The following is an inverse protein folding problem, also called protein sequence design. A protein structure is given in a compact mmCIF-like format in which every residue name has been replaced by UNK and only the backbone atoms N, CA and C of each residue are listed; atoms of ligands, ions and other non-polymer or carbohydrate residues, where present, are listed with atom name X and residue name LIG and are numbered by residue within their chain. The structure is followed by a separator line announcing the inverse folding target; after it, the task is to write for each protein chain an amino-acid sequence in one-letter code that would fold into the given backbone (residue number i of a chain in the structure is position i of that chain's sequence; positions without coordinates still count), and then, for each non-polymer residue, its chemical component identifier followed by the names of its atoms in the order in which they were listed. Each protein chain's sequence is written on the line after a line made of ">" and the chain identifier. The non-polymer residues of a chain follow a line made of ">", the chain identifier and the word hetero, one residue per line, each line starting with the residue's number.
data_IF_417428420411
#
_entry.id   IF_417428420411
#
_cell.length_a   1.000
_cell.length_b   1.000
_cell.length_c   1.000
_cell.angle_alpha   90.00
_cell.angle_beta   90.00
_cell.angle_gamma   90.00
#
_symmetry.space_group_name_H-M   'P 1'
#
loop_
_entity.id
_entity.type
_entity.pdbx_description
1 polymer ?
#
# COMPACT_ATOMS: atom_id res chain seq x y z
N UNK A 1 11.16 -65.06 28.26
CA UNK A 1 9.72 -64.39 28.00
C UNK A 1 10.15 -63.11 28.15
N UNK A 2 11.55 -62.70 28.93
CA UNK A 2 12.00 -61.28 29.02
C UNK A 2 12.22 -60.54 27.65
N UNK A 3 13.06 -61.31 26.68
CA UNK A 3 13.66 -60.73 25.74
C UNK A 3 12.61 -60.49 24.15
N UNK A 4 11.42 -61.34 24.38
CA UNK A 4 10.39 -60.71 23.38
C UNK A 4 9.83 -59.54 23.48
N UNK A 5 9.72 -59.19 25.49
CA UNK A 5 8.97 -57.89 25.97
C UNK A 5 9.82 -56.74 25.61
N UNK A 6 11.20 -57.24 25.65
CA UNK A 6 12.15 -56.27 24.91
C UNK A 6 12.07 -55.39 23.63
N UNK A 7 12.01 -56.54 22.70
CA UNK A 7 11.56 -56.27 21.75
C UNK A 7 10.80 -55.53 20.65
N UNK A 8 9.53 -55.77 21.90
CA UNK A 8 8.25 -55.28 21.04
C UNK A 8 7.83 -53.76 21.81
N UNK A 9 8.65 -53.61 22.83
CA UNK A 9 8.59 -51.63 23.25
C UNK A 9 9.39 -51.07 22.28
N UNK A 10 10.66 -51.80 22.03
CA UNK A 10 11.67 -50.47 20.94
C UNK A 10 10.96 -50.88 19.56
N UNK A 11 9.97 -51.25 19.08
CA UNK A 11 9.31 -51.33 17.45
C UNK A 11 8.54 -50.42 18.09
N UNK A 12 7.89 -49.99 19.63
CA UNK A 12 6.45 -49.46 19.71
C UNK A 12 7.32 -47.84 19.49
N UNK A 13 8.53 -47.75 19.80
CA UNK A 13 8.93 -45.98 20.32
C UNK A 13 9.45 -45.91 19.08
N UNK A 14 9.75 -46.50 18.27
CA UNK A 14 10.27 -45.87 16.51
C UNK A 14 9.04 -45.41 16.03
N UNK A 15 7.74 -45.41 16.34
CA UNK A 15 6.26 -45.44 15.20
C UNK A 15 6.16 -43.55 15.81
N UNK A 16 6.68 -43.23 17.36
CA UNK A 16 6.12 -42.50 17.50
C UNK A 16 6.88 -40.97 17.51
N UNK A 17 7.91 -41.10 16.31
CA UNK A 17 9.05 -40.55 15.69
C UNK A 17 9.32 -39.72 14.76
N UNK A 18 7.82 -39.81 13.73
CA UNK A 18 7.73 -39.84 12.66
C UNK A 18 6.29 -39.05 12.66
N UNK A 19 6.33 -38.20 13.64
CA UNK A 19 5.20 -36.82 13.46
C UNK A 19 6.04 -35.64 12.75
N UNK A 20 5.84 -36.06 11.50
CA UNK A 20 7.07 -35.33 10.00
C UNK A 20 5.60 -34.02 10.23
N UNK A 21 6.47 -33.26 10.76
CA UNK A 21 5.95 -31.46 10.78
C UNK A 21 5.68 -31.18 9.45
N UNK A 22 4.43 -31.64 8.76
CA UNK A 22 3.85 -30.37 7.93
C UNK A 22 4.11 -29.19 8.06
N UNK A 23 5.36 -29.10 7.60
CA UNK A 23 5.56 -27.38 6.96
C UNK A 23 4.60 -26.94 5.75
N UNK A 24 3.50 -26.77 6.21
CA UNK A 24 2.92 -25.84 5.12
C UNK A 24 3.61 -24.84 4.88
N UNK A 25 4.28 -24.52 3.27
CA UNK A 25 4.55 -23.92 3.07
C UNK A 25 4.06 -22.44 2.63
N UNK A 26 3.91 -21.23 2.99
CA UNK A 26 3.06 -20.94 2.63
C UNK A 26 3.03 -20.35 1.22
N UNK A 27 1.78 -20.81 0.30
CA UNK A 27 1.82 -20.55 -0.89
C UNK A 27 2.33 -18.92 -1.32
N UNK A 28 2.74 -19.12 -2.21
CA UNK A 28 3.02 -17.56 -3.13
C UNK A 28 2.05 -17.07 -3.26
N UNK A 29 1.15 -15.52 -3.79
CA UNK A 29 0.59 -14.91 -4.22
C UNK A 29 0.02 -15.61 -5.68
N UNK A 30 -1.20 -15.94 -6.10
CA UNK A 30 -1.25 -16.33 -7.04
C UNK A 30 -1.19 -14.84 -7.92
N UNK A 31 -1.39 -15.37 -9.70
CA UNK A 31 -1.40 -14.22 -10.15
C UNK A 31 -2.79 -13.75 -10.33
N UNK A 32 -4.08 -14.37 -9.80
CA UNK A 32 -5.19 -13.70 -10.13
C UNK A 32 -5.29 -12.80 -8.35
N UNK A 33 -4.52 -13.29 -7.25
CA UNK A 33 -4.44 -12.36 -6.18
C UNK A 33 -4.03 -11.13 -6.56
N UNK A 34 -2.79 -11.13 -7.08
CA UNK A 34 -2.23 -9.82 -7.67
C UNK A 34 -2.96 -9.14 -8.94
N UNK A 35 -3.65 -9.76 -9.78
CA UNK A 35 -4.50 -9.09 -10.53
C UNK A 35 -5.73 -8.44 -10.04
N UNK A 36 -6.61 -8.63 -8.89
CA UNK A 36 -7.78 -8.58 -8.23
C UNK A 36 -7.38 -7.52 -7.35
N UNK A 37 -5.92 -7.48 -7.07
CA UNK A 37 -5.36 -6.44 -6.21
C UNK A 37 -5.26 -4.91 -7.14
N UNK A 38 -4.54 -5.15 -8.41
CA UNK A 38 -3.92 -4.42 -9.40
C UNK A 38 -5.46 -3.23 -9.75
N UNK A 39 -6.39 -4.21 -10.00
CA UNK A 39 -7.92 -3.70 -10.38
C UNK A 39 -8.69 -2.67 -8.55
N UNK A 40 -8.12 -3.38 -7.81
CA UNK A 40 -8.46 -2.73 -6.37
C UNK A 40 -7.53 -1.21 -6.71
N UNK A 41 -6.86 -1.29 -6.78
CA UNK A 41 -5.18 0.05 -7.04
C UNK A 41 -6.20 0.83 -7.83
N UNK A 42 -6.71 0.12 -9.41
CA UNK A 42 -7.16 1.41 -10.30
C UNK A 42 -8.26 1.89 -9.46
N UNK A 43 -9.32 1.28 -9.01
CA UNK A 43 -10.80 1.51 -8.81
C UNK A 43 -10.45 2.87 -7.46
N UNK A 44 -9.47 2.51 -6.47
CA UNK A 44 -9.15 3.47 -5.73
C UNK A 44 -8.54 4.98 -6.09
N UNK A 45 -7.18 4.52 -7.08
CA UNK A 45 -6.61 5.60 -7.36
C UNK A 45 -8.01 6.41 -8.30
N UNK A 46 -8.67 6.13 -8.88
CA UNK A 46 -9.93 7.33 -9.69
C UNK A 46 -10.56 7.70 -8.77
N UNK A 47 -11.15 7.14 -7.82
CA UNK A 47 -12.05 7.13 -6.33
C UNK A 47 -11.32 8.39 -5.66
N UNK A 48 -9.86 7.90 -5.45
CA UNK A 48 -9.40 9.40 -4.37
C UNK A 48 -8.61 10.58 -4.97
N UNK A 49 -8.50 10.30 -6.56
CA UNK A 49 -8.45 11.91 -7.10
C UNK A 49 -9.37 12.10 -7.15
N UNK A 50 -10.72 11.76 -7.65
CA UNK A 50 -11.55 12.50 -8.00
C UNK A 50 -12.07 13.57 -6.89
N UNK A 51 -11.91 12.66 -6.01
CA UNK A 51 -12.50 13.59 -4.45
C UNK A 51 -11.41 14.54 -4.23
N UNK A 52 -9.97 14.18 -4.07
CA UNK A 52 -9.34 15.54 -4.07
C UNK A 52 -9.35 16.54 -4.52
N UNK A 53 -10.10 16.57 -6.09
CA UNK A 53 -10.17 17.55 -7.11
C UNK A 53 -11.23 18.26 -6.46
N UNK A 54 -12.49 17.47 -6.53
CA UNK A 54 -13.40 18.13 -6.00
C UNK A 54 -13.83 18.64 -4.57
N UNK A 55 -13.10 18.11 -3.82
CA UNK A 55 -13.00 19.03 -2.35
C UNK A 55 -11.70 20.16 -2.67
N UNK A 56 -11.19 19.78 -3.58
CA UNK A 56 -10.17 21.09 -3.76
C UNK A 56 -10.60 22.09 -4.22
N UNK A 57 -11.55 22.03 -5.02
CA UNK A 57 -12.41 23.11 -5.88
C UNK A 57 -13.07 24.02 -4.78
N UNK A 58 -13.75 22.56 -4.18
CA UNK A 58 -14.91 23.87 -3.00
C UNK A 58 -13.74 24.06 -1.97
N UNK A 59 -12.82 23.96 -1.53
CA UNK A 59 -12.02 24.24 -0.44
C UNK A 59 -11.10 26.27 -1.14
N UNK A 60 -11.20 26.06 -2.46
CA UNK A 60 -10.73 27.45 -3.40
C UNK A 60 -12.00 27.69 -2.78
N UNK A 61 -13.08 27.69 -3.19
CA UNK A 61 -14.37 28.81 -3.09
C UNK A 61 -14.74 29.12 -1.95
N UNK A 62 -14.35 28.32 -0.42
CA UNK A 62 -14.58 28.69 0.87
C UNK A 62 -13.30 28.05 1.70
N UNK A 63 -12.75 28.70 1.88
CA UNK A 63 -11.52 28.52 2.68
C UNK A 63 -11.77 27.81 4.22
N UNK A 64 -12.51 28.16 4.77
CA UNK A 64 -13.45 27.66 6.30
C UNK A 64 -13.53 26.17 6.07
N UNK A 65 -13.62 25.54 4.63
CA UNK A 65 -13.80 24.07 4.51
C UNK A 65 -12.20 23.16 4.93
N UNK A 66 -12.14 22.20 5.62
CA UNK A 66 -10.97 21.59 5.45
C UNK A 66 -9.92 21.52 3.95
N UNK A 67 -8.66 21.37 3.96
CA UNK A 67 -8.25 21.06 2.72
C UNK A 67 -8.15 19.78 2.24
N UNK A 68 -8.36 19.57 1.16
CA UNK A 68 -8.35 18.09 0.36
C UNK A 68 -7.27 17.05 1.21
N UNK A 69 -6.01 17.00 1.18
CA UNK A 69 -5.27 16.50 1.88
C UNK A 69 -5.25 16.22 2.91
N UNK A 70 -6.07 16.79 3.80
CA UNK A 70 -6.19 16.53 5.30
C UNK A 70 -7.83 15.93 5.18
N UNK A 71 -8.58 15.77 4.48
CA UNK A 71 -9.83 14.95 4.57
C UNK A 71 -9.21 13.65 3.95
N UNK A 72 -8.37 13.55 3.09
CA UNK A 72 -8.08 12.49 2.08
C UNK A 72 -7.52 11.51 3.42
N UNK A 73 -6.26 12.22 4.40
CA UNK A 73 -5.35 11.10 5.22
C UNK A 73 -6.60 10.52 6.38
N UNK A 74 -7.81 11.38 6.73
CA UNK A 74 -8.78 10.65 7.37
C UNK A 74 -9.68 9.46 6.87
N UNK A 75 -9.77 9.76 5.44
CA UNK A 75 -10.48 8.94 4.57
C UNK A 75 -9.28 7.58 4.87
N UNK A 76 -8.44 7.39 4.56
CA UNK A 76 -6.67 6.91 4.75
C UNK A 76 -6.87 6.28 5.80
N UNK A 77 -6.74 6.69 6.97
CA UNK A 77 -6.98 6.38 8.27
C UNK A 77 -8.09 5.13 8.57
N UNK A 78 -9.21 5.47 8.21
CA UNK A 78 -10.77 5.02 8.59
C UNK A 78 -10.31 3.20 7.41
N UNK A 79 -9.82 3.39 6.06
CA UNK A 79 -9.55 2.37 5.70
C UNK A 79 -8.76 1.32 5.92
N UNK A 80 -7.35 1.86 6.86
CA UNK A 80 -6.54 1.26 7.48
C UNK A 80 -7.02 0.49 8.39
N UNK A 81 -7.62 1.29 9.39
CA UNK A 81 -8.17 0.95 10.51
C UNK A 81 -9.23 -0.15 10.68
N UNK A 82 -10.16 -0.19 9.61
CA UNK A 82 -10.74 -1.43 9.25
C UNK A 82 -10.18 -2.68 8.10
N UNK A 83 -9.06 -2.47 8.23
CA UNK A 83 -8.22 -3.76 7.65
C UNK A 83 -8.36 -3.86 6.03
N UNK A 84 -8.59 -2.53 5.10
CA UNK A 84 -8.87 -3.00 4.07
C UNK A 84 -8.28 -2.64 3.05
N UNK A 85 -7.07 -1.60 3.42
CA UNK A 85 -5.99 -1.51 2.39
C UNK A 85 -5.16 0.02 3.38
N UNK A 86 -3.82 0.57 3.19
CA UNK A 86 -3.28 1.11 3.74
C UNK A 86 -3.18 2.08 2.39
N UNK A 87 -3.32 3.50 2.49
CA UNK A 87 -2.65 4.40 1.32
C UNK A 87 -2.28 5.32 2.18
N UNK A 88 -1.67 6.54 1.49
CA UNK A 88 -0.27 7.63 1.83
C UNK A 88 -0.90 8.76 0.62
N UNK A 89 -0.61 9.87 1.25
CA UNK A 89 0.03 10.83 0.21
C UNK A 89 1.62 10.85 0.51
N UNK A 90 2.43 11.28 -0.52
CA UNK A 90 3.62 11.62 -1.26
C UNK A 90 3.97 12.66 -1.29
N UNK A 91 4.52 13.08 -1.14
CA UNK A 91 5.27 15.11 -1.48
C UNK A 91 6.12 14.44 -2.70
N UNK A 92 6.45 15.13 -3.70
CA UNK A 92 7.49 14.81 -4.80
C UNK A 92 8.69 16.40 -4.71
N UNK A 93 8.32 17.26 -3.75
CA UNK A 93 8.42 18.81 -4.07
C UNK A 93 10.01 18.60 -2.85
N UNK A 94 9.95 17.77 -2.13
CA UNK A 94 11.00 17.94 -1.32
C UNK A 94 10.93 18.68 -0.12
N UNK A 95 10.11 19.41 -0.01
CA UNK A 95 9.70 20.81 1.37
C UNK A 95 7.71 20.70 1.32
N UNK A 96 7.42 18.93 2.34
CA UNK A 96 5.86 19.11 2.49
C UNK A 96 5.59 19.69 3.43
N UNK A 97 4.35 20.60 3.70
CA UNK A 97 4.02 20.73 4.38
C UNK A 97 3.90 20.28 5.84
N UNK A 98 3.34 18.90 5.44
CA UNK A 98 3.31 17.75 6.37
C UNK A 98 4.34 17.28 6.37
N UNK A 99 5.74 17.00 6.95
CA UNK A 99 6.51 15.90 7.23
C UNK A 99 6.21 14.44 7.17
N UNK A 100 5.04 14.21 7.12
CA UNK A 100 4.30 12.56 7.07
C UNK A 100 4.18 12.24 5.42
N UNK A 101 4.41 13.50 4.88
CA UNK A 101 4.32 13.30 3.32
C UNK A 101 5.52 12.72 2.63
N UNK A 102 6.77 13.01 3.76
CA UNK A 102 7.74 12.30 3.22
C UNK A 102 7.91 10.66 3.22
N UNK A 103 8.91 10.59 1.69
CA UNK A 103 8.89 8.86 1.49
C UNK A 103 9.68 8.15 2.84
N UNK A 104 8.89 7.27 3.04
CA UNK A 104 9.40 6.48 4.44
C UNK A 104 10.07 5.20 4.25
N UNK A 105 10.21 4.93 2.58
CA UNK A 105 10.79 3.29 2.37
C UNK A 105 11.13 3.53 1.04
N UNK A 106 12.27 2.64 0.68
CA UNK A 106 12.61 2.46 -0.43
C UNK A 106 11.97 2.24 -1.44
N UNK A 107 10.53 1.89 -1.21
CA UNK A 107 9.58 1.79 -2.37
C UNK A 107 8.99 3.07 -2.71
N UNK A 108 8.78 3.88 -1.47
CA UNK A 108 8.03 5.32 -2.15
C UNK A 108 9.56 6.61 -2.09
N UNK A 109 10.51 6.01 -1.85
CA UNK A 109 11.27 7.09 -2.71
C UNK A 109 11.77 6.27 -4.13
N UNK A 110 11.60 5.15 -4.53
CA UNK A 110 11.43 4.87 -5.86
C UNK A 110 10.64 5.16 -6.74
N UNK A 111 9.02 5.14 -5.73
CA UNK A 111 8.22 5.87 -6.69
C UNK A 111 8.06 7.53 -7.37
N UNK A 112 8.89 8.51 -6.28
CA UNK A 112 8.83 9.77 -6.24
C UNK A 112 9.75 9.91 -7.51
N UNK A 113 10.77 8.95 -7.46
CA UNK A 113 11.84 9.09 -8.92
C UNK A 113 11.49 8.81 -9.83
N UNK A 114 10.88 7.63 -9.95
CA UNK A 114 10.30 6.98 -11.25
C UNK A 114 9.19 8.13 -11.77
N UNK A 115 8.51 8.72 -10.94
CA UNK A 115 7.39 9.74 -11.03
C UNK A 115 8.17 11.27 -11.94
N UNK A 116 9.55 11.07 -11.07
CA UNK A 116 10.25 12.25 -12.04
C UNK A 116 10.30 12.01 -12.91
N UNK A 117 10.59 11.17 -13.67
CA UNK A 117 10.96 10.31 -15.12
C UNK A 117 9.72 10.08 -16.05
N UNK A 118 8.99 10.62 -15.81
CA UNK A 118 7.39 10.80 -16.17
C UNK A 118 6.73 9.13 -16.38
N UNK A 119 7.14 7.87 -15.19
CA UNK A 119 6.50 7.52 -14.96
C UNK A 119 4.87 7.88 -14.38
N UNK A 120 3.62 7.11 -14.26
CA UNK A 120 2.77 7.31 -13.78
C UNK A 120 2.02 6.46 -12.80
N UNK A 121 2.83 4.90 -12.80
CA UNK A 121 2.29 3.75 -12.01
C UNK A 121 4.16 3.39 -11.59
N UNK A 122 3.88 2.78 -10.27
CA UNK A 122 4.74 1.39 -10.36
C UNK A 122 4.29 0.77 -9.23
N UNK A 123 4.21 -0.46 -9.69
CA UNK A 123 4.16 -1.47 -8.52
C UNK A 123 5.45 -2.71 -8.09
N UNK A 124 5.05 -3.46 -7.03
CA UNK A 124 5.86 -4.44 -6.27
C UNK A 124 5.17 -5.31 -5.18
N UNK A 125 5.40 -6.43 -5.68
CA UNK A 125 5.06 -7.28 -4.41
C UNK A 125 5.74 -7.38 -3.11
N UNK A 126 5.03 -7.19 -1.82
CA UNK A 126 6.21 -7.30 -0.61
C UNK A 126 5.38 -8.42 0.27
N UNK A 127 6.86 -9.01 0.56
CA UNK A 127 6.23 -9.66 2.28
C UNK A 127 6.20 -8.83 3.29
N UNK A 128 5.16 -8.31 4.23
CA UNK A 128 5.52 -7.72 5.66
C UNK A 128 5.11 -8.36 6.20
N UNK A 129 5.77 -8.52 7.58
CA UNK A 129 5.63 -9.44 8.52
C UNK A 129 5.00 -10.40 8.53
N UNK A 130 5.25 -11.43 7.21
CA UNK A 130 4.77 -12.68 7.11
C UNK A 130 3.46 -12.72 6.16
N UNK A 131 3.15 -11.44 5.87
CA UNK A 131 1.49 -11.00 4.90
C UNK A 131 2.25 -11.04 3.83
N UNK A 132 1.62 -11.20 2.70
CA UNK A 132 2.13 -10.49 1.22
C UNK A 132 1.19 -9.32 0.93
N UNK A 133 1.26 -8.16 0.27
CA UNK A 133 0.71 -7.09 -0.25
C UNK A 133 1.24 -6.64 -1.71
N UNK A 134 0.26 -6.57 -2.32
CA UNK A 134 0.88 -5.38 -3.79
C UNK A 134 0.84 -3.85 -2.88
N UNK A 135 2.33 -3.62 -3.22
CA UNK A 135 2.80 -2.32 -2.96
C UNK A 135 2.47 -1.48 -4.05
N UNK A 136 2.03 -0.40 -4.29
CA UNK A 136 1.50 0.44 -5.50
C UNK A 136 1.89 1.72 -5.79
N UNK A 137 2.01 2.72 -6.10
CA UNK A 137 1.95 4.07 -6.29
C UNK A 137 2.07 4.83 -7.33
N UNK A 138 1.23 6.03 -7.49
CA UNK A 138 0.66 6.25 -8.64
C UNK A 138 1.02 8.13 -8.55
N UNK A 139 1.19 8.77 -9.25
CA UNK A 139 1.63 10.12 -9.43
C UNK A 139 0.46 10.73 -9.37
N UNK A 140 0.43 11.74 -8.78
CA UNK A 140 -0.69 12.86 -8.56
C UNK A 140 0.39 14.23 -9.11
N UNK A 141 -0.91 15.01 -9.98
CA UNK A 141 -0.28 15.99 -10.92
C UNK A 141 -1.54 17.01 -10.65
N UNK A 142 -0.93 18.51 -10.96
CA UNK A 142 -2.15 19.39 -10.52
C UNK A 142 -3.01 18.99 -11.74
N UNK A 143 -3.91 19.05 -11.57
CA UNK A 143 -5.38 18.94 -12.01
C UNK A 143 -6.28 20.54 -13.08
N UNK A 144 -5.94 21.08 -11.52
CA UNK A 144 -6.56 22.46 -11.45
C UNK A 144 -5.42 23.42 -11.50
N UNK A 145 -5.96 24.93 -11.78
CA UNK A 145 -5.21 25.77 -10.61
C UNK A 145 -5.90 26.30 -9.05
N UNK A 146 -6.63 25.71 -8.94
CA UNK A 146 -6.69 25.16 -7.24
C UNK A 146 -5.79 24.37 -6.85
N UNK A 147 -5.04 23.46 -7.56
CA UNK A 147 -3.75 22.54 -6.91
C UNK A 147 -3.05 23.43 -6.67
N UNK A 148 -2.65 25.21 -7.35
CA UNK A 148 -1.28 26.09 -7.38
C UNK A 148 -1.52 26.86 -5.89
N UNK A 149 -2.62 27.03 -5.89
CA UNK A 149 -3.30 27.83 -4.53
C UNK A 149 -2.23 27.43 -3.47
N UNK A 150 -2.22 25.97 -3.51
CA UNK A 150 -1.80 25.05 -2.25
C UNK A 150 -0.06 25.25 -2.34
N UNK A 151 0.04 24.93 -3.95
CA UNK A 151 1.23 24.28 -3.99
C UNK A 151 2.23 25.61 -5.01
N UNK A 152 2.60 27.04 -4.42
CA UNK A 152 3.43 27.74 -4.72
C UNK A 152 4.62 27.23 -5.95
N UNK A 153 4.65 28.04 -7.00
CA UNK A 153 5.63 27.95 -8.06
C UNK A 153 5.53 26.45 -8.87
N UNK A 154 3.99 25.77 -8.58
CA UNK A 154 3.92 25.09 -9.87
C UNK A 154 2.51 25.38 -10.07
N UNK A 155 2.63 24.73 -11.73
CA UNK A 155 1.40 24.82 -12.90
C UNK A 155 0.46 23.25 -13.24
N UNK A 156 -0.43 23.83 -13.83
CA UNK A 156 -1.09 22.38 -14.25
C UNK A 156 -0.41 22.21 -14.81
N UNK A 157 -0.32 20.23 -14.41
CA UNK A 157 0.09 19.47 -15.42
C UNK A 157 1.91 19.07 -14.20
N UNK A 158 1.94 20.00 -13.49
CA UNK A 158 3.24 19.85 -12.82
C UNK A 158 3.39 18.35 -11.76
N UNK A 159 4.46 17.80 -11.30
CA UNK A 159 4.53 16.36 -10.09
C UNK A 159 4.10 17.03 -9.16
N UNK A 160 2.94 16.80 -8.03
CA UNK A 160 2.97 17.58 -6.92
C UNK A 160 3.17 16.39 -5.76
N UNK A 161 3.52 14.95 -6.09
CA UNK A 161 3.43 14.32 -5.59
C UNK A 161 2.62 12.71 -6.09
N UNK A 162 2.43 11.88 -4.83
CA UNK A 162 1.99 10.22 -5.41
C UNK A 162 0.90 9.95 -4.37
N UNK A 163 0.11 9.33 -4.84
CA UNK A 163 -0.73 8.09 -3.67
C UNK A 163 0.46 6.70 -3.64
N UNK A 164 0.66 6.45 -2.19
CA UNK A 164 1.45 5.09 -2.22
C UNK A 164 0.25 4.18 -1.43
N UNK A 165 -0.21 2.93 -2.01
CA UNK A 165 -1.18 1.74 -1.89
C UNK A 165 0.22 0.63 -1.24
N UNK A 166 -0.91 0.06 -0.01
CA UNK A 166 -0.48 -1.10 0.63
C UNK A 166 -1.72 -2.09 0.37
N UNK A 167 -1.66 -2.85 -0.41
CA UNK A 167 -2.90 -3.92 -0.47
C UNK A 167 -2.98 -5.06 0.00
N UNK A 168 -3.62 -5.47 0.83
CA UNK A 168 -3.68 -7.26 1.02
C UNK A 168 -3.59 -7.79 0.03
N UNK A 169 -2.68 -9.41 -0.08
CA UNK A 169 -2.98 -10.37 -1.20
C UNK A 169 -3.89 -11.18 -0.99
N UNK A 170 -3.80 -11.92 0.36
CA UNK A 170 -4.64 -12.72 1.24
C UNK A 170 -5.30 -12.10 2.27
N UNK A 171 -6.53 -12.76 2.39
CA UNK A 171 -7.80 -12.57 3.62
C UNK A 171 -7.16 -13.49 4.98
#
# INVERSE_FOLDING_TARGET
>A
MLKKLLKMNLFLIIILFFTSAITTAKESPSDEDIDRARKMVKLLDDLYKTFIELITEEYVKNPALLPAATLSKRVFEVMEEKGWHKARLLDATGTPFNPDNNPKDAFERDAINAFAWGNSYIERVENIEGKDYLRAATSLTAVTEGCTICHPGKKVGDLLGAISYTIPLQE
#
